data_IF_585330203922
#
_entry.id   IF_585330203922
#
_cell.length_a   1.000
_cell.length_b   1.000
_cell.length_c   1.000
_cell.angle_alpha   90.00
_cell.angle_beta   90.00
_cell.angle_gamma   90.00
#
_symmetry.space_group_name_H-M   'P 1'
#
loop_
_entity.id
_entity.type
_entity.pdbx_description
1 polymer ?
#
# COMPACT_ATOMS: atom_id res chain seq x y z
N UNK A 1 13.94 -10.13 -12.00
CA UNK A 1 13.29 -10.93 -10.65
C UNK A 1 14.10 -10.01 -9.51
N UNK A 2 15.61 -9.74 -9.52
CA UNK A 2 15.61 -9.06 -7.96
C UNK A 2 15.13 -7.90 -7.81
N UNK A 3 15.08 -7.09 -8.96
CA UNK A 3 14.15 -5.37 -8.90
C UNK A 3 12.65 -5.44 -8.50
N UNK A 4 11.87 -6.44 -8.88
CA UNK A 4 10.83 -6.52 -8.15
C UNK A 4 10.77 -7.03 -6.73
N UNK A 5 11.17 -8.06 -6.43
CA UNK A 5 11.97 -8.38 -5.10
C UNK A 5 11.71 -7.35 -3.86
N UNK A 6 13.42 -6.18 -4.91
CA UNK A 6 13.49 -5.52 -4.12
C UNK A 6 12.49 -3.91 -3.73
N UNK A 7 11.39 -3.69 -4.48
CA UNK A 7 10.58 -3.07 -4.82
C UNK A 7 9.14 -3.28 -3.70
N UNK A 8 9.04 -5.00 -3.50
CA UNK A 8 7.99 -5.43 -2.51
C UNK A 8 8.71 -4.83 -1.37
N UNK A 9 9.74 -5.38 -0.80
CA UNK A 9 10.13 -4.96 0.02
C UNK A 9 10.74 -3.65 0.41
N UNK A 10 11.03 -2.65 0.18
CA UNK A 10 10.85 -1.23 -0.01
C UNK A 10 9.33 -0.70 0.00
N UNK A 11 8.36 -0.98 -0.62
CA UNK A 11 7.19 -0.71 -0.45
C UNK A 11 6.49 -1.08 1.03
N UNK A 12 6.95 -2.41 1.36
CA UNK A 12 6.81 -2.84 2.49
C UNK A 12 6.82 -2.22 3.66
N UNK A 13 8.37 -1.59 3.49
CA UNK A 13 9.01 -1.08 4.68
C UNK A 13 8.61 0.45 4.83
N UNK A 14 8.35 1.04 3.22
CA UNK A 14 8.24 2.60 3.54
C UNK A 14 6.79 2.75 3.84
N UNK A 15 5.85 1.80 3.61
CA UNK A 15 4.04 1.97 4.32
C UNK A 15 4.47 1.05 5.73
N UNK A 16 4.88 0.65 6.14
CA UNK A 16 5.34 0.30 7.95
C UNK A 16 5.84 1.08 8.61
N UNK A 17 7.02 1.93 7.80
CA UNK A 17 7.22 3.23 8.80
C UNK A 17 6.54 4.33 8.45
N UNK A 18 5.56 4.30 7.56
CA UNK A 18 4.31 5.38 7.69
C UNK A 18 3.48 5.06 9.10
N UNK A 19 2.96 3.55 9.30
CA UNK A 19 2.36 3.47 10.30
C UNK A 19 2.65 3.56 11.23
N UNK A 20 3.72 3.81 11.76
CA UNK A 20 4.47 4.14 13.01
C UNK A 20 4.54 5.24 13.21
N UNK A 21 4.80 6.41 12.01
CA UNK A 21 4.92 7.77 11.46
C UNK A 21 3.56 8.65 11.93
N UNK A 22 2.36 7.92 11.54
CA UNK A 22 1.10 7.41 12.07
C UNK A 22 0.29 7.71 13.17
N UNK A 23 1.66 6.54 14.22
CA UNK A 23 0.99 6.64 15.11
C UNK A 23 -0.33 5.62 15.63
N UNK A 24 -0.58 4.21 14.47
CA UNK A 24 -1.48 3.70 13.98
C UNK A 24 -1.45 2.47 15.04
N UNK A 25 -2.42 1.96 15.31
CA UNK A 25 -2.31 0.76 16.38
C UNK A 25 -1.79 0.29 15.59
N UNK A 26 -0.70 -1.24 16.97
CA UNK A 26 0.84 -1.59 16.36
C UNK A 26 -0.10 -3.11 15.90
N UNK A 27 -1.17 -3.37 15.97
CA UNK A 27 -1.86 -4.80 15.53
C UNK A 27 -2.08 -4.45 14.03
N UNK A 28 -1.80 -3.14 13.53
CA UNK A 28 -2.02 -3.04 12.33
C UNK A 28 -0.93 -2.90 10.84
N UNK A 29 0.65 -2.96 11.95
CA UNK A 29 1.71 -2.12 10.99
C UNK A 29 1.89 -3.53 10.51
N UNK A 30 1.76 -4.88 10.45
CA UNK A 30 1.90 -5.86 9.05
C UNK A 30 1.21 -5.34 8.07
N UNK A 31 0.04 -5.60 8.57
CA UNK A 31 -1.54 -5.57 7.26
C UNK A 31 -1.23 -4.24 6.67
N UNK A 32 -0.55 -2.89 7.23
CA UNK A 32 -0.56 -1.43 6.40
C UNK A 32 0.52 -1.96 5.37
N UNK A 33 1.86 -2.46 6.07
CA UNK A 33 2.96 -2.87 5.23
C UNK A 33 2.51 -3.73 3.65
N UNK A 34 1.56 -4.46 4.28
CA UNK A 34 1.40 -5.56 3.12
C UNK A 34 0.35 -4.81 2.18
N UNK A 35 -0.38 -3.95 2.47
CA UNK A 35 -1.69 -3.02 1.67
C UNK A 35 -0.33 -2.17 0.54
N UNK A 36 0.08 -1.53 1.50
CA UNK A 36 1.20 -0.83 0.50
C UNK A 36 1.99 -1.01 -0.69
N UNK A 37 2.42 -2.54 -0.43
CA UNK A 37 3.17 -3.35 -0.90
C UNK A 37 2.05 -3.71 -2.30
N UNK A 38 0.82 -4.14 -1.82
CA UNK A 38 -0.27 -4.30 -3.37
C UNK A 38 0.03 -3.41 -4.03
N UNK A 39 -0.49 -2.20 -3.61
CA UNK A 39 -0.95 -0.72 -4.17
C UNK A 39 0.59 -0.57 -5.41
N UNK A 40 1.64 -0.50 -4.68
CA UNK A 40 3.01 -0.32 -5.76
C UNK A 40 3.08 -1.20 -6.41
N UNK A 41 3.01 -2.89 -6.22
CA UNK A 41 2.93 -4.06 -7.28
C UNK A 41 1.76 -3.55 -8.07
N UNK A 42 0.74 -3.06 -7.94
CA UNK A 42 -0.28 -2.71 -9.09
C UNK A 42 0.40 -1.93 -9.61
N UNK A 43 1.14 -0.67 -9.23
CA UNK A 43 1.35 0.77 -10.52
C UNK A 43 2.62 -0.29 -11.06
N UNK A 44 3.78 -0.85 -10.43
CA UNK A 44 4.98 -1.29 -10.84
C UNK A 44 4.53 -2.07 -12.04
N UNK A 45 3.21 -3.01 -12.47
CA UNK A 45 3.20 -3.77 -13.61
C UNK A 45 2.50 -3.25 -14.18
N UNK A 46 1.43 -2.07 -13.65
CA UNK A 46 0.57 -1.37 -14.70
C UNK A 46 1.10 -0.24 -15.36
N UNK A 47 2.54 -0.03 -14.85
CA UNK A 47 3.12 1.20 -15.37
C UNK A 47 3.55 1.10 -17.20
N UNK A 48 4.17 -0.20 -17.69
CA UNK A 48 4.57 -0.37 -18.85
C UNK A 48 3.48 -0.06 -19.73
N UNK A 49 2.38 -1.33 -19.30
CA UNK A 49 1.49 -1.56 -20.46
C UNK A 49 0.35 -0.01 -20.47
N UNK A 50 0.38 0.86 -19.77
CA UNK A 50 -0.66 1.98 -19.77
C UNK A 50 -0.58 3.73 -19.70
N UNK A 51 -0.47 4.36 -18.78
CA UNK A 51 0.11 5.26 -18.32
C UNK A 51 0.47 5.45 -16.69
N UNK A 52 1.31 6.26 -16.72
CA UNK A 52 1.40 6.79 -14.97
C UNK A 52 0.27 7.01 -14.11
N UNK A 53 -0.75 7.27 -14.68
CA UNK A 53 -1.99 7.95 -14.21
C UNK A 53 -3.26 7.06 -14.05
N UNK A 54 -3.15 6.08 -14.58
CA UNK A 54 -3.80 4.60 -15.24
C UNK A 54 -3.19 3.63 -13.92
N UNK A 55 -1.89 3.72 -13.66
CA UNK A 55 -1.52 2.68 -12.73
C UNK A 55 -1.41 2.88 -11.69
N UNK A 56 -1.70 4.04 -11.26
CA UNK A 56 -1.60 5.11 -10.07
C UNK A 56 -3.52 4.96 -9.29
N UNK A 57 -3.71 4.96 -10.48
CA UNK A 57 -5.32 4.86 -10.16
C UNK A 57 -5.99 3.27 -9.92
N UNK A 58 -5.21 2.39 -10.69
CA UNK A 58 -5.30 0.45 -10.06
C UNK A 58 -4.51 0.72 -9.15
N UNK A 59 -3.66 0.62 -8.90
CA UNK A 59 -2.90 0.84 -7.04
C UNK A 59 -3.78 1.53 -6.41
N UNK A 60 -4.48 2.63 -6.42
CA UNK A 60 -5.55 2.98 -5.18
C UNK A 60 -6.80 2.41 -5.23
N UNK A 61 -7.09 1.90 -6.41
CA UNK A 61 -8.17 0.79 -6.05
C UNK A 61 -7.96 -0.75 -5.80
N UNK A 62 -6.69 -0.72 -5.93
CA UNK A 62 -6.30 -2.16 -4.67
C UNK A 62 -5.87 -1.83 -3.66
N UNK A 63 -5.11 -0.40 -2.96
CA UNK A 63 -5.22 -0.42 -1.38
C UNK A 63 -6.53 0.26 -1.09
N UNK A 64 -7.65 0.97 -1.46
CA UNK A 64 -8.41 1.15 -1.06
C UNK A 64 -9.37 -0.17 -0.93
N UNK A 65 -9.90 -1.33 -2.07
CA UNK A 65 -10.20 -2.57 -1.29
C UNK A 65 -9.62 -3.58 -0.15
N UNK A 66 -8.11 -3.46 -0.09
CA UNK A 66 -7.27 -3.99 0.95
C UNK A 66 -7.82 -3.76 1.94
N UNK A 67 -7.52 -2.02 2.30
CA UNK A 67 -7.57 -1.24 3.35
C UNK A 67 -9.55 -1.52 3.88
N UNK A 68 -10.31 -1.52 3.25
CA UNK A 68 -11.15 -2.36 3.54
C UNK A 68 -11.54 -3.52 4.27
N UNK A 69 -10.75 -4.27 3.33
CA UNK A 69 -11.01 -5.63 4.17
C UNK A 69 -10.33 -5.95 5.21
N UNK A 70 -8.66 -5.27 5.72
CA UNK A 70 -8.09 -5.40 6.55
C UNK A 70 -8.63 -4.31 7.83
N UNK A 71 -9.63 -3.64 7.59
CA UNK A 71 -10.18 -2.83 8.32
C UNK A 71 -11.22 -3.57 9.24
N UNK A 72 -11.72 -4.27 8.21
CA UNK A 72 -13.08 -5.42 8.99
C UNK A 72 -12.71 -6.28 9.85
N UNK A 73 -11.23 -6.97 9.42
CA UNK A 73 -10.52 -7.82 10.22
C UNK A 73 -10.05 -7.42 11.04
N UNK A 74 -9.30 -6.36 11.56
CA UNK A 74 -8.70 -5.73 13.10
C UNK A 74 -9.57 -4.77 13.37
N UNK A 75 -10.69 -4.81 12.91
CA UNK A 75 -11.45 -3.61 13.93
C UNK A 75 -11.13 -2.49 13.78
N UNK A 76 -10.73 -1.48 13.46
CA UNK A 76 -10.00 -0.11 13.14
C UNK A 76 -10.61 0.32 11.80
N UNK A 77 -10.46 1.80 11.85
CA UNK A 77 -10.93 2.90 10.92
C UNK A 77 -10.02 2.36 9.57
N UNK A 78 -10.66 2.09 8.40
CA UNK A 78 -10.07 1.93 7.01
C UNK A 78 -9.01 2.78 6.53
N UNK A 79 -8.98 3.98 7.16
CA UNK A 79 -7.92 5.20 7.24
C UNK A 79 -6.72 5.07 7.61
N UNK A 80 -6.55 3.79 8.82
CA UNK A 80 -5.29 3.24 9.26
C UNK A 80 -4.73 2.27 8.53
N UNK A 81 -5.06 2.13 7.05
CA UNK A 81 -4.38 1.77 6.38
C UNK A 81 -4.86 2.15 4.75
N UNK A 82 -5.20 3.17 4.52
CA UNK A 82 -5.62 3.94 3.56
C UNK A 82 -4.33 4.79 3.49
N UNK A 83 -4.17 5.86 4.09
CA UNK A 83 -2.93 7.15 4.55
C UNK A 83 -1.89 6.26 4.44
N UNK A 84 -1.11 5.52 4.96
CA UNK A 84 -0.20 5.11 4.97
C UNK A 84 0.18 4.44 3.82
N UNK A 85 -0.85 3.71 3.20
CA UNK A 85 -0.41 2.64 1.58
C UNK A 85 -0.92 3.85 0.48
N UNK A 86 -1.56 4.71 0.27
CA UNK A 86 -0.90 5.53 -0.96
C UNK A 86 0.06 6.70 -1.11
N UNK A 87 0.45 6.87 0.05
CA UNK A 87 1.96 7.52 0.24
C UNK A 87 3.15 7.23 -0.86
N UNK A 88 3.28 5.61 -1.01
CA UNK A 88 4.43 5.20 -2.15
C UNK A 88 3.59 5.73 -3.87
N UNK A 89 2.28 5.52 -3.59
CA UNK A 89 2.02 5.86 -5.51
C UNK A 89 1.62 7.17 -5.65
N UNK A 90 2.08 8.26 -4.45
CA UNK A 90 1.87 10.06 -4.75
C UNK A 90 3.18 9.69 -5.62
N UNK A 91 3.26 10.36 -7.22
CA UNK A 91 4.27 10.71 -7.93
C UNK A 91 5.65 11.68 -6.93
#
# INVERSE_FOLDING_TARGET
>A
MAALLINMICAFLATFSFCILFNIPKKCYILGGINGMFGWMCYYLGNEPTSPAAASFLGAVVITFCARVFASVKKCPATDFLIPGIIPLVP
#
